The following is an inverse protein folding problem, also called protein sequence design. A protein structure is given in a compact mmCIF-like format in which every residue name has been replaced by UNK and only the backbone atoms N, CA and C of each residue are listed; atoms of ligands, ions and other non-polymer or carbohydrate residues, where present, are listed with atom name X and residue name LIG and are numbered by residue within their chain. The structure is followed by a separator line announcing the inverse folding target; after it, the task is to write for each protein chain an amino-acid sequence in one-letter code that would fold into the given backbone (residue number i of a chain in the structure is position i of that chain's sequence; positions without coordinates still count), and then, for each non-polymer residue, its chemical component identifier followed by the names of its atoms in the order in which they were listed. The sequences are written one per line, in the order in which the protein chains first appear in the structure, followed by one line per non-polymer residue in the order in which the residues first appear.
data_IF_227401933158
#
_entry.id   IF_227401933158
#
_cell.length_a   1.000
_cell.length_b   1.000
_cell.length_c   1.000
_cell.angle_alpha   90.00
_cell.angle_beta   90.00
_cell.angle_gamma   90.00
#
_symmetry.space_group_name_H-M   'P 1'
#
loop_
_entity.id
_entity.type
_entity.pdbx_description
1 polymer ?
#
# COMPACT_ATOMS: atom_id res chain seq x y z
N UNK A 1 -16.46 -30.66 -22.51
CA UNK A 1 -15.33 -29.61 -22.52
C UNK A 1 -16.07 -28.93 -24.34
N UNK A 2 -17.07 -29.66 -24.65
CA UNK A 2 -18.00 -29.70 -26.20
C UNK A 2 -18.93 -28.34 -26.31
N UNK A 3 -18.78 -27.32 -25.20
CA UNK A 3 -19.36 -25.80 -25.13
C UNK A 3 -18.50 -24.78 -24.92
N UNK A 4 -17.58 -25.18 -24.59
CA UNK A 4 -16.44 -23.48 -24.28
C UNK A 4 -16.28 -23.00 -25.52
N UNK A 5 -17.09 -21.83 -25.58
CA UNK A 5 -17.08 -20.70 -26.75
C UNK A 5 -15.42 -20.10 -26.74
N UNK A 6 -14.67 -19.87 -25.93
CA UNK A 6 -13.07 -19.19 -26.11
C UNK A 6 -12.55 -19.97 -24.53
N UNK A 7 -11.46 -19.83 -24.91
CA UNK A 7 -10.10 -19.96 -23.40
C UNK A 7 -8.79 -19.58 -23.82
N UNK A 8 -8.58 -18.41 -22.70
CA UNK A 8 -7.45 -17.80 -22.95
C UNK A 8 -6.85 -17.55 -21.43
N UNK A 9 -5.54 -18.15 -21.39
CA UNK A 9 -4.11 -18.05 -20.71
C UNK A 9 -3.74 -16.79 -20.71
N UNK A 10 -3.43 -15.91 -19.57
CA UNK A 10 -2.87 -14.90 -19.74
C UNK A 10 -1.40 -15.43 -19.06
N UNK A 11 -0.25 -14.62 -19.81
CA UNK A 11 1.02 -14.70 -19.24
C UNK A 11 1.07 -14.08 -17.75
N UNK A 12 2.27 -15.32 -16.95
CA UNK A 12 2.82 -14.45 -15.76
C UNK A 12 3.59 -13.26 -15.82
N UNK A 13 3.04 -12.75 -14.72
CA UNK A 13 4.02 -11.59 -14.72
C UNK A 13 5.05 -11.31 -13.68
N UNK A 14 6.62 -10.99 -14.06
CA UNK A 14 7.30 -11.19 -12.76
C UNK A 14 7.33 -9.68 -12.27
N UNK A 15 7.86 -9.52 -10.82
CA UNK A 15 7.37 -8.48 -10.10
C UNK A 15 8.42 -7.46 -10.66
N UNK A 16 8.02 -6.06 -10.49
CA UNK A 16 8.79 -5.09 -10.77
C UNK A 16 9.21 -4.49 -9.26
N UNK A 17 10.17 -4.44 -8.61
CA UNK A 17 10.73 -3.43 -7.72
C UNK A 17 11.46 -2.83 -7.40
N UNK A 18 11.07 -1.54 -6.46
CA UNK A 18 11.93 -0.37 -6.25
C UNK A 18 12.36 -0.05 -4.53
N UNK A 19 13.56 0.35 -4.35
CA UNK A 19 13.94 0.52 -3.16
C UNK A 19 12.86 1.51 -2.11
N UNK A 20 12.76 1.54 -0.88
CA UNK A 20 12.06 2.21 -0.30
C UNK A 20 12.26 3.33 -0.28
N UNK A 21 11.24 4.61 -0.45
CA UNK A 21 11.78 5.85 -0.76
C UNK A 21 12.65 6.25 0.39
N UNK A 22 13.32 7.41 0.62
CA UNK A 22 14.35 7.64 1.34
C UNK A 22 13.90 8.38 2.33
N UNK A 23 13.24 9.58 1.71
CA UNK A 23 12.02 10.29 2.93
C UNK A 23 11.20 9.31 3.53
N UNK A 24 10.89 8.01 3.50
CA UNK A 24 9.80 7.78 4.59
C UNK A 24 10.47 7.51 5.81
N UNK A 25 9.11 8.05 6.65
CA UNK A 25 10.13 7.90 8.15
C UNK A 25 10.82 6.73 8.66
N UNK A 26 11.86 6.82 8.92
CA UNK A 26 12.87 5.62 9.11
C UNK A 26 12.01 4.54 10.44
N UNK A 27 10.80 5.30 11.01
CA UNK A 27 10.31 3.86 12.11
C UNK A 27 9.24 2.88 10.84
N UNK A 28 8.70 3.19 9.72
CA UNK A 28 8.34 2.85 9.04
C UNK A 28 9.15 1.38 8.17
N UNK A 29 10.49 2.44 7.70
CA UNK A 29 10.99 1.22 6.83
C UNK A 29 12.00 0.26 7.56
N UNK A 30 11.97 0.54 8.88
CA UNK A 30 12.45 -0.42 9.86
C UNK A 30 11.21 -1.94 10.21
N UNK A 31 9.91 -0.93 9.55
CA UNK A 31 9.11 -2.11 10.50
C UNK A 31 8.59 -2.71 9.22
N UNK A 32 8.92 -2.84 7.67
CA UNK A 32 8.38 -3.28 7.15
C UNK A 32 8.96 -4.90 6.49
N UNK A 33 9.98 -5.08 6.63
CA UNK A 33 10.72 -6.45 6.94
C UNK A 33 9.83 -6.94 8.02
N UNK A 34 9.81 -6.70 9.37
CA UNK A 34 8.45 -7.40 9.76
C UNK A 34 7.38 -8.44 9.11
N UNK A 35 7.18 -7.10 8.58
CA UNK A 35 5.74 -7.71 7.63
C UNK A 35 6.19 -8.45 6.31
N UNK A 36 7.23 -8.87 6.62
CA UNK A 36 7.70 -9.69 4.72
C UNK A 36 7.71 -8.63 3.56
N UNK A 37 8.00 -7.69 4.48
CA UNK A 37 8.24 -6.56 2.95
C UNK A 37 9.76 -5.97 2.94
N UNK A 38 10.44 -6.47 2.58
CA UNK A 38 11.61 -6.42 2.08
C UNK A 38 11.94 -5.24 0.92
N UNK A 39 11.16 -5.03 -0.33
CA UNK A 39 11.05 -3.85 -1.00
C UNK A 39 9.95 -3.21 -1.67
N UNK A 40 9.71 -2.38 -2.34
CA UNK A 40 8.52 -2.23 -2.60
C UNK A 40 8.28 -2.13 -3.82
N UNK A 41 6.88 -2.91 -4.38
CA UNK A 41 6.30 -2.90 -5.80
C UNK A 41 6.67 -1.63 -6.09
N UNK A 42 7.34 -1.63 -7.95
CA UNK A 42 7.56 -0.06 -8.56
C UNK A 42 6.31 0.82 -8.41
N UNK A 43 5.02 0.29 -8.28
CA UNK A 43 3.82 1.16 -8.58
C UNK A 43 3.54 1.59 -6.90
N UNK A 44 4.33 1.00 -5.96
CA UNK A 44 3.95 1.47 -4.26
C UNK A 44 4.99 2.21 -3.97
N UNK A 45 6.11 2.45 -4.55
CA UNK A 45 7.24 3.28 -4.46
C UNK A 45 6.77 4.71 -4.95
N UNK A 46 6.71 4.67 -6.24
CA UNK A 46 5.95 5.52 -7.21
C UNK A 46 5.07 6.31 -6.61
N UNK A 47 3.99 5.66 -5.80
CA UNK A 47 2.52 6.10 -5.59
C UNK A 47 2.96 6.95 -3.68
N UNK A 48 4.12 6.25 -3.33
CA UNK A 48 4.83 6.49 -1.91
C UNK A 48 5.17 8.48 -2.21
N UNK A 49 6.24 8.10 -3.51
CA UNK A 49 7.01 9.73 -3.90
C UNK A 49 6.32 10.11 -3.99
N UNK A 50 4.82 9.98 -4.84
CA UNK A 50 4.16 11.52 -5.28
C UNK A 50 3.01 11.96 -4.48
N UNK A 51 2.61 10.89 -3.41
CA UNK A 51 2.33 11.64 -2.13
C UNK A 51 3.06 12.37 -1.44
N UNK A 52 3.97 11.78 -0.80
CA UNK A 52 5.05 12.19 -0.25
C UNK A 52 5.56 13.95 -0.56
N UNK A 53 5.48 14.09 -2.04
CA UNK A 53 5.59 15.21 -2.92
C UNK A 53 4.15 16.18 -2.73
N UNK A 54 3.21 15.65 -1.79
CA UNK A 54 1.88 16.60 -1.73
C UNK A 54 1.38 16.69 -3.01
N UNK A 55 1.44 15.60 -3.57
CA UNK A 55 0.84 15.63 -5.41
C UNK A 55 -0.60 14.61 -4.84
N UNK A 56 -1.82 14.55 -5.35
CA UNK A 56 -2.36 13.74 -5.48
C UNK A 56 -2.49 12.64 -6.64
N UNK A 57 -2.80 11.39 -5.84
CA UNK A 57 -2.30 9.98 -6.68
C UNK A 57 -3.74 9.23 -6.72
N UNK A 58 -3.91 8.68 -8.26
CA UNK A 58 -5.02 7.86 -8.35
C UNK A 58 -3.95 6.46 -8.76
N UNK A 59 -3.99 5.28 -7.89
CA UNK A 59 -3.18 3.82 -8.21
C UNK A 59 -4.24 2.62 -8.65
N UNK A 60 -3.79 2.81 -10.25
CA UNK A 60 -4.64 1.44 -10.80
C UNK A 60 -4.33 0.31 -11.19
N UNK A 61 -4.43 -0.73 -10.33
CA UNK A 61 -3.61 -1.72 -10.03
C UNK A 61 -4.52 -3.38 -9.81
N UNK A 62 -4.54 -4.76 -9.93
CA UNK A 62 -5.53 -5.43 -9.91
C UNK A 62 -5.66 -5.75 -8.55
N UNK A 63 -6.93 -6.14 -8.23
CA UNK A 63 -6.73 -6.53 -6.49
C UNK A 63 -5.62 -7.60 -6.34
N UNK A 64 -4.99 -7.61 -4.57
CA UNK A 64 -4.26 -8.09 -3.99
C UNK A 64 -2.83 -7.85 -4.94
N UNK A 65 -2.77 -6.80 -5.46
CA UNK A 65 -1.42 -6.15 -5.63
C UNK A 65 -0.75 -5.11 -4.34
N UNK A 66 -0.92 -5.29 -3.46
CA UNK A 66 -0.44 -4.32 -2.31
C UNK A 66 -1.29 -2.88 -2.30
N UNK A 67 -2.06 -2.58 -2.75
CA UNK A 67 -2.63 -0.98 -2.94
C UNK A 67 -2.73 -0.28 -1.80
N UNK A 68 -2.95 -1.31 -0.49
CA UNK A 68 -3.17 -0.99 1.21
C UNK A 68 -1.70 -0.07 1.62
N UNK A 69 -0.55 -0.54 1.09
CA UNK A 69 0.84 0.42 1.67
C UNK A 69 0.92 1.34 0.50
N UNK A 70 -0.01 1.77 -0.91
CA UNK A 70 0.51 3.05 -1.61
C UNK A 70 -0.04 4.27 -0.44
N UNK A 71 -1.20 3.78 -0.03
CA UNK A 71 -1.94 4.80 1.05
C UNK A 71 -1.19 4.72 2.11
N UNK A 72 -1.33 3.70 2.68
CA UNK A 72 -0.91 3.75 4.67
C UNK A 72 0.58 4.37 4.46
N UNK A 73 0.97 3.92 3.78
CA UNK A 73 2.69 4.62 4.02
C UNK A 73 3.01 6.18 4.36
N UNK A 74 2.14 6.90 3.17
CA UNK A 74 2.34 8.55 3.38
C UNK A 74 1.47 8.96 4.33
N UNK A 75 0.45 8.42 4.96
CA UNK A 75 -0.62 8.54 5.86
C UNK A 75 0.24 8.27 7.34
N UNK A 76 0.43 7.29 7.56
CA UNK A 76 1.09 7.19 8.33
C UNK A 76 2.65 7.93 8.97
N UNK A 77 3.69 7.81 7.99
CA UNK A 77 4.65 9.28 7.80
C UNK A 77 4.29 10.49 8.05
N UNK A 78 2.57 11.03 7.78
CA UNK A 78 2.50 12.16 8.11
C UNK A 78 2.14 11.77 9.79
N UNK A 79 1.38 11.10 9.86
CA UNK A 79 0.98 11.09 11.72
C UNK A 79 2.21 10.78 12.66
N UNK A 80 3.04 10.08 11.87
CA UNK A 80 4.42 10.03 12.58
C UNK A 80 5.51 11.50 13.20
N UNK A 81 5.44 12.31 12.02
CA UNK A 81 5.88 13.52 11.76
C UNK A 81 4.58 14.88 12.68
N UNK A 82 3.47 14.68 12.66
CA UNK A 82 2.70 15.46 13.02
C UNK A 82 1.87 14.79 14.38
N UNK A 83 1.42 14.75 15.77
CA UNK A 83 0.71 14.43 16.33
C UNK A 83 -0.85 15.05 16.20
N UNK A 84 -0.93 15.57 15.64
CA UNK A 84 -2.08 16.51 15.18
C UNK A 84 -2.52 16.22 13.83
N UNK A 85 -2.02 16.10 13.17
CA UNK A 85 -2.51 15.35 11.87
C UNK A 85 -3.45 14.41 12.12
N UNK A 86 -4.23 14.61 11.10
CA UNK A 86 -5.55 13.42 10.61
C UNK A 86 -5.66 12.91 8.91
N UNK A 87 -6.02 11.79 9.19
CA UNK A 87 -6.61 11.12 7.40
C UNK A 87 -8.40 10.35 7.54
N UNK A 88 -8.71 10.65 6.64
CA UNK A 88 -9.79 10.40 6.08
C UNK A 88 -9.72 9.17 5.26
N UNK A 89 -10.42 7.99 5.52
CA UNK A 89 -10.33 6.90 4.42
C UNK A 89 -11.98 6.58 4.37
N UNK A 90 -12.23 6.30 3.16
CA UNK A 90 -13.15 6.49 2.63
C UNK A 90 -13.64 4.89 1.90
N UNK A 91 -14.24 4.50 2.08
CA UNK A 91 -14.65 2.80 1.35
C UNK A 91 -15.70 2.83 0.92
N UNK A 92 -16.20 1.86 -0.05
CA UNK A 92 -17.53 1.59 -0.57
C UNK A 92 -18.40 0.96 0.34
N UNK A 93 -17.92 0.39 1.00
CA UNK A 93 -18.50 -1.08 2.33
C UNK A 93 -17.98 -0.90 3.67
N UNK A 94 -18.89 -0.66 4.59
CA UNK A 94 -18.67 -1.22 6.05
C UNK A 94 -17.47 -2.06 6.17
N UNK A 95 -17.65 -3.47 6.04
CA UNK A 95 -16.89 -4.54 5.65
C UNK A 95 -15.58 -4.34 5.25
N UNK A 96 -15.62 -3.67 3.96
CA UNK A 96 -13.82 -3.11 4.05
C UNK A 96 -12.79 -2.16 4.70
N UNK A 97 -13.98 -0.94 5.17
CA UNK A 97 -13.36 -0.03 5.90
C UNK A 97 -13.26 -0.87 7.37
N UNK A 98 -13.60 -1.88 7.94
CA UNK A 98 -13.36 -2.63 9.55
C UNK A 98 -11.93 -3.52 8.85
N UNK A 99 -11.85 -3.91 8.02
CA UNK A 99 -10.42 -5.05 7.18
C UNK A 99 -9.82 -4.02 7.14
N UNK A 100 -9.80 -2.76 6.40
CA UNK A 100 -8.56 -2.02 6.31
C UNK A 100 -7.48 -1.08 8.24
N UNK A 101 -8.95 -0.91 8.69
CA UNK A 101 -8.53 -0.31 9.84
C UNK A 101 -7.74 -1.24 11.10
N UNK A 102 -8.47 -3.07 10.51
CA UNK A 102 -7.65 -3.85 11.55
C UNK A 102 -6.18 -3.65 10.77
N UNK A 103 -5.93 -3.88 9.18
CA UNK A 103 -4.86 -3.69 9.03
C UNK A 103 -4.08 -2.61 9.42
N UNK A 104 -4.53 -1.29 9.69
CA UNK A 104 -3.99 -0.25 10.19
C UNK A 104 -3.61 -0.34 11.40
N UNK A 105 -4.36 -0.55 12.54
CA UNK A 105 -3.99 -1.33 13.57
C UNK A 105 -2.86 -1.86 14.12
N UNK A 106 -3.20 -2.89 13.47
CA UNK A 106 -1.99 -3.90 12.57
C UNK A 106 -0.22 -3.46 12.04
N UNK A 107 -0.08 -2.10 11.63
CA UNK A 107 0.94 -1.75 10.89
C UNK A 107 1.06 -0.82 12.02
N UNK A 108 0.27 -0.22 13.00
CA UNK A 108 0.32 0.85 13.73
C UNK A 108 1.32 0.56 14.84
N UNK A 109 0.79 -0.75 15.49
CA UNK A 109 1.16 -1.70 16.92
C UNK A 109 2.42 -2.10 16.68
N UNK A 110 3.65 -2.28 15.64
CA UNK A 110 4.30 -2.30 15.24
C UNK A 110 5.74 -1.03 15.63
N UNK A 111 4.82 0.00 15.48
CA UNK A 111 5.65 0.99 15.42
C UNK A 111 6.21 1.56 16.74
N UNK A 112 5.49 0.84 17.40
CA UNK A 112 5.48 1.32 19.49
C UNK A 112 6.47 0.26 19.57
#
# INVERSE_FOLDING_TARGET
MSTVAAWRTLPARPPFYAPVPARLHPALATALPGRGIERLYRHQHDAVEAALAGGSVAVVTPTASGKTLCYNLPVLHTLLADADARALYLFPTKALAHDQLDELHDFAGMLD
#
